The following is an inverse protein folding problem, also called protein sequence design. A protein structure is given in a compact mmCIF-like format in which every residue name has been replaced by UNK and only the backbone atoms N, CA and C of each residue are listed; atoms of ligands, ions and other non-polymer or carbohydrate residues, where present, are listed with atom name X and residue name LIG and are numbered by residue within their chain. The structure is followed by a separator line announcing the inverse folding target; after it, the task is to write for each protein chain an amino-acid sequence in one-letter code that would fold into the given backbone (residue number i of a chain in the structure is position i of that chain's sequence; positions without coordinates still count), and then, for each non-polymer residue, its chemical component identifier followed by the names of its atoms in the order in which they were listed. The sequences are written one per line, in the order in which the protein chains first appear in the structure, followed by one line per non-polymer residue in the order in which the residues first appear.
data_IF_982328698409
#
_entry.id   IF_982328698409
#
_cell.length_a   1.000
_cell.length_b   1.000
_cell.length_c   1.000
_cell.angle_alpha   90.00
_cell.angle_beta   90.00
_cell.angle_gamma   90.00
#
_symmetry.space_group_name_H-M   'P 1'
#
loop_
_entity.id
_entity.type
_entity.pdbx_description
1 polymer ?
#
# COMPACT_ATOMS: atom_id res chain seq x y z
N UNK A 1 -62.02 -21.52 -12.40
CA UNK A 1 -62.40 -23.12 -12.69
C UNK A 1 -62.31 -23.65 -11.57
N UNK A 2 -63.49 -23.85 -10.62
CA UNK A 2 -63.49 -25.22 -10.48
C UNK A 2 -62.79 -26.24 -9.64
N UNK A 3 -63.33 -25.94 -8.49
CA UNK A 3 -64.19 -26.58 -7.76
C UNK A 3 -63.92 -26.83 -6.17
N UNK A 4 -64.27 -26.26 -5.18
CA UNK A 4 -65.20 -26.50 -4.43
C UNK A 4 -64.42 -27.21 -2.80
N UNK A 5 -66.04 -27.25 -1.69
CA UNK A 5 -65.43 -26.97 -0.24
C UNK A 5 -65.62 -28.04 0.63
N UNK A 6 -65.30 -27.20 1.92
CA UNK A 6 -66.04 -27.28 3.01
C UNK A 6 -65.49 -28.54 4.06
N UNK A 7 -65.34 -28.51 5.53
CA UNK A 7 -65.58 -27.50 7.08
C UNK A 7 -64.77 -27.27 7.87
N UNK A 8 -64.47 -26.31 8.74
CA UNK A 8 -65.29 -25.68 9.82
C UNK A 8 -65.77 -26.62 10.52
N UNK A 9 -65.37 -26.36 11.68
CA UNK A 9 -66.59 -26.29 13.15
C UNK A 9 -65.14 -26.62 14.13
N UNK A 10 -64.91 -25.78 15.05
CA UNK A 10 -64.90 -24.79 15.96
C UNK A 10 -65.33 -25.58 17.64
N UNK A 11 -64.15 -25.35 18.36
CA UNK A 11 -64.49 -26.20 19.89
C UNK A 11 -64.59 -24.39 20.50
N UNK A 12 -65.61 -24.78 20.85
CA UNK A 12 -65.94 -23.34 21.75
C UNK A 12 -66.32 -23.77 23.23
N UNK A 13 -66.49 -23.57 24.56
CA UNK A 13 -66.81 -23.70 25.99
C UNK A 13 -68.24 -23.74 25.63
N UNK A 14 -68.42 -24.83 26.55
CA UNK A 14 -69.64 -24.53 27.87
C UNK A 14 -69.28 -25.67 28.65
N UNK A 15 -69.23 -25.66 29.93
CA UNK A 15 -69.98 -25.06 31.23
C UNK A 15 -71.07 -25.55 30.90
N UNK A 16 -71.31 -26.42 31.46
CA UNK A 16 -72.62 -26.59 32.64
C UNK A 16 -72.56 -27.29 33.82
N UNK A 17 -72.40 -27.55 34.95
CA UNK A 17 -73.07 -27.37 35.92
C UNK A 17 -73.61 -28.67 36.69
N UNK A 18 -73.47 -28.68 37.95
CA UNK A 18 -74.05 -29.43 38.90
C UNK A 18 -75.18 -30.18 38.24
N UNK A 19 -75.07 -31.49 38.95
CA UNK A 19 -75.84 -32.16 40.36
C UNK A 19 -75.72 -33.07 40.99
N UNK A 20 -75.42 -33.22 42.26
CA UNK A 20 -75.43 -33.89 43.11
C UNK A 20 -77.30 -34.29 42.86
N UNK A 21 -76.96 -35.84 43.14
CA UNK A 21 -78.83 -35.97 43.52
C UNK A 21 -78.47 -37.31 44.18
N UNK A 22 -78.23 -36.53 45.60
CA UNK A 22 -78.97 -37.59 46.74
C UNK A 22 -80.67 -37.76 46.81
N UNK A 23 -80.96 -38.68 46.79
CA UNK A 23 -82.13 -38.70 46.26
C UNK A 23 -82.04 -40.65 47.09
N UNK A 24 -81.84 -40.75 48.70
CA UNK A 24 -82.96 -40.41 49.49
C UNK A 24 -84.57 -41.21 49.14
N UNK A 25 -85.28 -42.16 49.52
CA UNK A 25 -86.52 -41.87 49.39
C UNK A 25 -87.00 -41.80 47.98
N UNK A 26 -87.22 -43.47 47.56
CA UNK A 26 -88.89 -43.79 47.53
C UNK A 26 -88.72 -45.25 47.27
N UNK A 27 -89.07 -46.16 48.09
CA UNK A 27 -90.08 -47.33 48.19
C UNK A 27 -91.25 -46.82 48.73
N UNK A 28 -92.14 -46.32 47.36
CA UNK A 28 -93.60 -46.43 47.58
C UNK A 28 -93.55 -47.49 47.58
N UNK A 29 -94.20 -48.35 49.09
CA UNK A 29 -94.82 -48.53 49.59
C UNK A 29 -95.66 -49.07 48.56
N UNK A 30 -95.82 -50.40 48.62
CA UNK A 30 -97.97 -51.09 48.33
C UNK A 30 -98.49 -50.19 48.59
N UNK A 31 -99.41 -49.25 47.99
CA UNK A 31 -100.52 -49.39 48.65
C UNK A 31 -101.56 -50.21 47.80
N UNK A 32 -102.06 -51.22 48.44
CA UNK A 32 -103.11 -51.24 49.35
C UNK A 32 -104.23 -50.57 48.19
N UNK A 33 -104.68 -51.90 47.73
CA UNK A 33 -106.60 -51.80 48.39
C UNK A 33 -107.28 -51.45 47.25
N UNK A 34 -108.33 -52.21 47.50
CA UNK A 34 -109.64 -51.70 46.58
C UNK A 34 -109.68 -52.08 45.26
N UNK A 35 -110.46 -52.77 45.00
CA UNK A 35 -112.23 -52.81 44.71
C UNK A 35 -111.84 -54.03 44.94
N UNK A 36 -113.37 -54.69 46.00
CA UNK A 36 -114.50 -54.04 46.44
C UNK A 36 -115.13 -55.15 47.27
N UNK A 37 -115.60 -55.07 48.68
CA UNK A 37 -116.78 -54.58 49.16
C UNK A 37 -118.30 -55.63 49.14
N UNK A 38 -118.59 -56.20 50.29
CA UNK A 38 -119.97 -56.41 50.60
C UNK A 38 -120.23 -57.24 49.90
N UNK A 39 -121.76 -58.51 50.23
CA UNK A 39 -122.32 -58.05 51.38
C UNK A 39 -122.76 -59.38 52.09
N UNK A 40 -122.66 -59.50 53.39
CA UNK A 40 -124.04 -60.31 54.13
C UNK A 40 -125.18 -60.64 53.23
N UNK A 41 -125.67 -61.60 53.34
CA UNK A 41 -126.99 -62.38 52.88
C UNK A 41 -126.98 -63.19 52.42
N UNK A 42 -127.66 -64.73 52.49
CA UNK A 42 -128.45 -65.03 53.62
C UNK A 42 -128.24 -66.58 53.58
N UNK A 43 -128.70 -67.11 54.48
CA UNK A 43 -129.72 -67.94 55.04
C UNK A 43 -130.06 -68.75 53.50
N UNK A 44 -130.01 -70.31 54.09
CA UNK A 44 -130.38 -71.50 53.55
C UNK A 44 -131.85 -71.16 52.87
N UNK A 45 -131.56 -71.06 51.12
CA UNK A 45 -132.71 -71.96 50.42
C UNK A 45 -131.77 -72.20 49.21
N UNK A 46 -131.40 -73.87 49.35
CA UNK A 46 -131.91 -74.26 47.62
C UNK A 46 -133.10 -73.25 46.88
N UNK A 47 -132.52 -73.21 45.65
CA UNK A 47 -132.91 -73.83 44.58
C UNK A 47 -131.39 -74.79 44.65
N UNK A 48 -131.31 -75.94 44.18
CA UNK A 48 -130.96 -76.82 43.51
C UNK A 48 -129.17 -76.27 43.01
N UNK A 49 -128.47 -76.16 43.81
CA UNK A 49 -126.62 -75.73 43.18
C UNK A 49 -126.14 -76.67 42.79
N UNK A 50 -125.95 -76.42 41.49
CA UNK A 50 -125.56 -76.54 40.54
C UNK A 50 -123.61 -76.65 40.83
N UNK A 51 -123.07 -77.75 40.95
CA UNK A 51 -121.88 -77.73 41.80
C UNK A 51 -121.10 -77.08 40.56
N UNK A 52 -121.13 -76.06 39.77
CA UNK A 52 -120.73 -76.20 38.35
C UNK A 52 -120.25 -74.75 38.82
N UNK A 53 -120.82 -73.82 38.90
CA UNK A 53 -120.14 -72.10 38.63
C UNK A 53 -119.92 -71.95 39.33
N UNK A 54 -119.43 -71.90 41.12
CA UNK A 54 -118.67 -71.87 42.18
C UNK A 54 -117.73 -72.52 42.37
N UNK A 55 -117.83 -73.19 42.01
CA UNK A 55 -116.46 -74.50 41.43
C UNK A 55 -115.56 -73.56 40.14
N UNK A 56 -116.28 -73.22 39.24
CA UNK A 56 -115.92 -72.40 37.90
C UNK A 56 -115.06 -71.23 38.31
N UNK A 57 -115.86 -70.30 39.18
CA UNK A 57 -114.99 -69.00 39.77
C UNK A 57 -113.75 -68.93 40.68
N UNK A 58 -114.19 -70.43 41.51
CA UNK A 58 -112.80 -70.80 42.40
C UNK A 58 -112.09 -71.39 41.30
N UNK A 59 -112.10 -71.99 40.38
CA UNK A 59 -111.08 -72.06 39.78
C UNK A 59 -110.31 -71.77 38.68
N UNK A 60 -111.04 -70.63 38.53
CA UNK A 60 -110.13 -69.09 37.50
C UNK A 60 -109.46 -68.06 38.39
N UNK A 61 -109.70 -67.79 39.56
CA UNK A 61 -109.03 -67.12 41.03
C UNK A 61 -107.51 -67.93 40.96
N UNK A 62 -108.22 -69.51 41.17
CA UNK A 62 -106.56 -70.36 41.48
C UNK A 62 -106.06 -70.45 39.79
N UNK A 63 -106.60 -70.68 38.92
CA UNK A 63 -105.89 -70.60 37.71
C UNK A 63 -105.07 -69.36 37.21
N UNK A 64 -105.50 -68.19 37.63
CA UNK A 64 -105.19 -66.71 37.56
C UNK A 64 -103.64 -67.02 38.30
N UNK A 65 -104.07 -67.21 39.56
CA UNK A 65 -103.23 -67.28 40.83
C UNK A 65 -101.87 -68.10 40.66
N UNK A 66 -102.42 -69.33 39.69
CA UNK A 66 -101.48 -70.38 39.61
C UNK A 66 -100.57 -70.10 38.17
N UNK A 67 -101.08 -69.01 37.31
CA UNK A 67 -100.18 -68.72 36.16
C UNK A 67 -99.41 -67.46 36.26
N UNK A 68 -99.77 -66.71 37.68
CA UNK A 68 -99.25 -65.62 38.13
C UNK A 68 -98.02 -66.02 38.53
N UNK A 69 -98.06 -67.41 39.90
CA UNK A 69 -97.07 -67.92 40.52
C UNK A 69 -96.08 -68.63 39.61
N UNK A 70 -96.78 -69.37 38.29
CA UNK A 70 -96.30 -69.73 37.49
C UNK A 70 -94.97 -68.75 36.20
N UNK A 71 -95.65 -67.17 35.91
CA UNK A 71 -94.73 -66.46 35.69
C UNK A 71 -93.75 -65.90 36.80
N UNK A 72 -94.07 -65.60 37.76
CA UNK A 72 -92.86 -65.22 39.23
C UNK A 72 -91.61 -66.03 39.23
N UNK A 73 -92.56 -67.92 38.87
CA UNK A 73 -91.29 -68.77 38.96
C UNK A 73 -90.41 -68.73 37.80
N UNK A 74 -90.75 -68.37 36.84
CA UNK A 74 -90.41 -68.35 35.31
C UNK A 74 -89.43 -66.95 35.47
N UNK A 75 -89.53 -65.75 35.89
CA UNK A 75 -88.82 -64.90 35.80
C UNK A 75 -87.67 -65.21 36.98
N UNK A 76 -88.18 -65.52 38.34
CA UNK A 76 -86.85 -65.93 39.10
C UNK A 76 -85.77 -67.21 38.61
N UNK A 77 -86.29 -67.92 37.69
CA UNK A 77 -85.29 -68.80 37.17
C UNK A 77 -84.85 -67.99 35.79
N UNK A 78 -85.17 -67.50 35.15
CA UNK A 78 -84.47 -66.32 33.92
C UNK A 78 -83.38 -65.57 34.71
N UNK A 79 -84.09 -64.97 35.90
CA UNK A 79 -82.86 -64.09 36.55
C UNK A 79 -81.85 -65.08 37.03
N UNK A 80 -82.19 -66.29 37.80
CA UNK A 80 -81.06 -67.26 38.22
C UNK A 80 -80.01 -67.72 37.23
N UNK A 81 -80.73 -67.92 35.91
CA UNK A 81 -80.01 -68.30 35.20
C UNK A 81 -78.96 -66.76 34.51
N UNK A 82 -79.65 -65.88 34.69
CA UNK A 82 -78.97 -64.52 33.76
C UNK A 82 -77.68 -64.28 35.19
N UNK A 83 -77.90 -64.32 36.38
CA UNK A 83 -76.68 -64.22 37.40
C UNK A 83 -75.92 -65.33 37.32
N UNK A 84 -76.02 -66.88 36.85
CA UNK A 84 -75.20 -67.88 36.34
C UNK A 84 -74.54 -67.34 35.32
N UNK A 85 -75.22 -67.17 34.06
CA UNK A 85 -74.39 -66.33 33.13
C UNK A 85 -73.28 -65.35 33.24
N UNK A 86 -74.14 -64.54 34.36
CA UNK A 86 -72.69 -63.53 34.93
C UNK A 86 -72.19 -63.98 35.63
N UNK A 87 -72.15 -65.11 36.34
CA UNK A 87 -70.62 -65.63 36.68
C UNK A 87 -69.83 -66.01 35.82
N UNK A 88 -70.08 -66.99 35.09
CA UNK A 88 -69.06 -67.39 33.64
C UNK A 88 -68.69 -66.30 33.48
N UNK A 89 -69.59 -65.29 32.45
CA UNK A 89 -69.32 -64.54 31.36
C UNK A 89 -68.29 -63.13 31.61
N UNK A 90 -68.86 -62.57 33.13
CA UNK A 90 -67.65 -61.43 33.39
C UNK A 90 -66.32 -61.71 33.91
N UNK A 91 -66.03 -63.13 34.82
CA UNK A 91 -64.57 -63.58 34.98
C UNK A 91 -63.90 -63.81 33.26
N UNK A 92 -64.83 -64.31 32.49
CA UNK A 92 -63.77 -65.10 30.98
C UNK A 92 -63.98 -63.64 30.65
N UNK A 93 -64.73 -62.29 30.04
CA UNK A 93 -64.28 -61.13 29.68
C UNK A 93 -63.04 -60.15 30.32
N UNK A 94 -62.96 -60.73 31.84
CA UNK A 94 -61.93 -60.15 32.55
C UNK A 94 -60.58 -60.79 31.84
N UNK A 95 -60.45 -62.24 32.16
CA UNK A 95 -59.29 -62.76 32.07
C UNK A 95 -58.48 -62.29 30.28
N UNK A 96 -60.07 -62.62 29.40
CA UNK A 96 -59.61 -61.94 28.21
C UNK A 96 -59.19 -60.49 28.16
N UNK A 97 -59.48 -59.24 28.59
CA UNK A 97 -58.88 -58.13 28.64
C UNK A 97 -57.60 -58.22 29.56
N UNK A 98 -57.54 -58.92 30.45
CA UNK A 98 -56.19 -59.13 30.80
C UNK A 98 -55.13 -59.74 29.88
N UNK A 99 -55.52 -60.41 29.09
CA UNK A 99 -54.48 -61.30 28.31
C UNK A 99 -54.62 -60.37 26.81
N UNK A 100 -55.61 -59.69 26.14
CA UNK A 100 -55.13 -58.92 25.61
C UNK A 100 -54.10 -57.91 25.57
N UNK A 101 -54.27 -57.26 26.93
CA UNK A 101 -53.97 -56.26 26.93
C UNK A 101 -52.48 -55.91 27.68
N UNK A 102 -52.14 -57.91 28.44
CA UNK A 102 -50.35 -58.13 28.23
C UNK A 102 -50.06 -58.65 26.52
N UNK A 103 -50.92 -59.50 25.77
CA UNK A 103 -50.04 -59.45 24.74
C UNK A 103 -49.97 -57.98 23.49
N UNK A 104 -50.69 -56.49 24.01
CA UNK A 104 -50.66 -55.58 23.74
C UNK A 104 -49.86 -54.85 24.08
N UNK A 105 -49.12 -55.67 25.30
CA UNK A 105 -47.94 -54.25 25.99
C UNK A 105 -46.70 -55.56 25.71
N UNK A 106 -46.91 -56.71 25.35
CA UNK A 106 -45.77 -57.89 24.63
C UNK A 106 -45.22 -57.04 23.71
N UNK A 107 -46.65 -56.76 22.56
CA UNK A 107 -46.72 -56.23 21.25
C UNK A 107 -45.75 -54.85 21.07
N UNK A 108 -46.05 -54.23 22.00
CA UNK A 108 -45.37 -52.43 22.19
C UNK A 108 -43.81 -52.89 22.85
N UNK A 109 -43.34 -53.33 23.31
CA UNK A 109 -41.80 -53.82 23.82
C UNK A 109 -41.37 -54.11 23.14
N UNK A 110 -42.21 -55.19 21.91
CA UNK A 110 -41.16 -55.67 21.00
C UNK A 110 -40.94 -54.85 20.05
N UNK A 111 -42.10 -54.24 19.77
CA UNK A 111 -42.02 -52.89 18.50
C UNK A 111 -40.63 -51.86 19.41
N UNK A 112 -40.50 -51.65 20.65
CA UNK A 112 -39.44 -50.67 20.98
C UNK A 112 -38.33 -51.16 20.75
N UNK A 113 -38.22 -52.64 21.33
CA UNK A 113 -36.47 -53.35 20.93
C UNK A 113 -36.59 -52.85 19.53
N UNK A 114 -37.29 -53.55 18.49
CA UNK A 114 -36.99 -53.40 16.98
C UNK A 114 -36.93 -52.07 16.44
N UNK A 115 -37.04 -51.25 17.60
CA UNK A 115 -36.95 -49.71 16.49
C UNK A 115 -35.64 -49.09 17.56
N UNK A 116 -35.53 -49.38 18.63
CA UNK A 116 -33.82 -50.05 19.15
C UNK A 116 -32.61 -50.06 18.21
N UNK A 117 -32.66 -51.33 17.86
CA UNK A 117 -32.36 -52.14 17.32
C UNK A 117 -32.27 -51.86 15.47
N UNK A 118 -32.77 -51.47 15.26
CA UNK A 118 -33.09 -50.50 13.73
C UNK A 118 -32.30 -48.70 13.51
N UNK A 119 -32.42 -48.21 15.01
CA UNK A 119 -31.77 -47.03 15.18
C UNK A 119 -29.82 -47.09 15.14
N UNK A 120 -29.57 -48.20 15.91
CA UNK A 120 -28.32 -49.44 16.27
C UNK A 120 -27.73 -49.31 14.92
N UNK A 121 -28.81 -50.22 14.12
CA UNK A 121 -28.19 -50.49 12.58
C UNK A 121 -28.40 -49.46 11.97
N UNK A 122 -28.63 -48.30 11.71
CA UNK A 122 -28.79 -47.52 11.07
C UNK A 122 -27.47 -45.89 11.51
N UNK A 123 -26.86 -46.09 12.69
CA UNK A 123 -26.06 -45.61 12.81
C UNK A 123 -24.66 -46.46 12.60
N UNK A 124 -24.39 -47.72 12.74
CA UNK A 124 -23.56 -47.99 12.43
C UNK A 124 -23.20 -48.65 10.85
N UNK A 125 -24.04 -48.77 9.76
CA UNK A 125 -24.37 -48.44 8.62
C UNK A 125 -24.19 -47.05 8.10
N UNK A 126 -24.18 -46.15 8.99
CA UNK A 126 -23.33 -45.08 8.65
C UNK A 126 -21.95 -44.42 8.94
N UNK A 127 -21.57 -45.26 9.96
CA UNK A 127 -20.68 -44.92 10.05
C UNK A 127 -19.47 -46.53 9.18
N UNK A 128 -20.02 -47.21 8.89
CA UNK A 128 -19.87 -48.12 7.88
C UNK A 128 -19.54 -47.74 6.65
N UNK A 129 -20.22 -46.44 5.97
CA UNK A 129 -20.26 -45.81 4.90
C UNK A 129 -19.28 -44.65 5.26
N UNK A 130 -19.34 -44.09 6.17
CA UNK A 130 -17.88 -43.04 6.69
C UNK A 130 -16.58 -43.38 6.63
N UNK A 131 -16.22 -44.67 7.16
CA UNK A 131 -15.05 -45.59 7.38
C UNK A 131 -14.87 -46.03 5.65
N UNK A 132 -15.86 -46.74 4.94
CA UNK A 132 -15.44 -47.50 3.65
C UNK A 132 -14.93 -45.67 3.03
N UNK A 133 -15.61 -44.31 2.46
CA UNK A 133 -15.25 -43.53 2.16
C UNK A 133 -13.58 -42.98 2.57
N UNK A 134 -13.50 -43.02 3.70
CA UNK A 134 -12.50 -42.34 4.66
C UNK A 134 -11.25 -43.58 3.68
N UNK A 135 -11.67 -45.19 3.67
CA UNK A 135 -10.74 -45.31 3.18
C UNK A 135 -10.23 -45.34 2.04
N UNK A 136 -11.36 -45.27 1.13
CA UNK A 136 -11.22 -44.80 -0.61
C UNK A 136 -10.37 -43.84 -0.59
N UNK A 137 -10.90 -42.75 -0.22
CA UNK A 137 -10.00 -41.72 -0.35
C UNK A 137 -8.36 -41.88 0.65
N UNK A 138 -7.67 -42.49 1.43
CA UNK A 138 -6.50 -42.56 1.69
C UNK A 138 -5.97 -43.95 0.51
N UNK A 139 -6.53 -44.67 -0.07
CA UNK A 139 -6.08 -45.53 -1.33
C UNK A 139 -5.55 -44.50 -2.39
N UNK A 140 -6.74 -43.29 -2.71
CA UNK A 140 -6.50 -43.01 -3.71
C UNK A 140 -4.93 -41.86 -3.29
N UNK A 141 -4.40 -41.59 -2.15
CA UNK A 141 -3.95 -40.99 -1.69
C UNK A 141 -2.89 -41.56 -1.84
N UNK A 142 -2.41 -43.29 -1.42
CA UNK A 142 -1.29 -43.95 -1.47
C UNK A 142 -1.18 -44.47 -3.20
N UNK A 143 -2.05 -44.28 -3.60
CA UNK A 143 -1.69 -44.63 -5.32
C UNK A 143 -1.49 -43.40 -6.27
N UNK A 144 -1.37 -41.60 -5.90
CA UNK A 144 -1.08 -40.87 -6.13
C UNK A 144 0.83 -40.50 -5.78
N UNK A 145 1.07 -41.16 -4.59
CA UNK A 145 2.30 -41.43 -3.85
C UNK A 145 3.05 -42.17 -4.34
N UNK A 146 2.38 -43.14 -4.97
CA UNK A 146 3.07 -44.63 -5.34
C UNK A 146 3.99 -44.33 -6.21
N UNK A 147 3.65 -43.22 -7.40
CA UNK A 147 4.74 -42.76 -8.89
C UNK A 147 6.05 -42.26 -7.82
N UNK A 148 5.73 -41.60 -7.13
CA UNK A 148 7.51 -41.04 -6.36
C UNK A 148 7.90 -42.22 -5.54
N UNK A 149 7.34 -43.01 -5.20
CA UNK A 149 7.72 -44.26 -4.33
C UNK A 149 8.31 -45.06 -5.60
N UNK A 150 8.04 -45.66 -6.66
CA UNK A 150 8.46 -46.47 -7.83
C UNK A 150 9.47 -45.37 -8.30
N UNK A 151 9.21 -44.07 -8.10
CA UNK A 151 10.50 -42.94 -8.91
C UNK A 151 11.57 -43.39 -7.99
N UNK A 152 11.75 -42.92 -6.65
CA UNK A 152 12.80 -43.09 -5.56
C UNK A 152 13.49 -44.26 -6.13
N UNK A 153 12.61 -45.05 -5.69
CA UNK A 153 12.97 -46.97 -5.79
C UNK A 153 13.99 -47.17 -7.28
N UNK A 154 13.61 -46.42 -8.40
CA UNK A 154 14.09 -46.77 -9.38
C UNK A 154 15.44 -45.96 -9.56
N UNK A 155 15.12 -44.64 -8.82
CA UNK A 155 16.44 -43.72 -8.79
C UNK A 155 17.31 -44.64 -7.56
N UNK A 156 16.71 -44.73 -6.88
CA UNK A 156 18.45 -45.59 -5.80
C UNK A 156 18.45 -47.24 -6.40
N UNK A 157 17.92 -47.77 -7.28
CA UNK A 157 18.54 -48.31 -7.72
C UNK A 157 19.25 -48.41 -8.99
N UNK A 158 19.18 -47.32 -9.40
CA UNK A 158 20.25 -46.66 -10.95
C UNK A 158 21.50 -46.07 -9.94
N UNK A 159 21.40 -45.32 -9.07
CA UNK A 159 22.51 -44.56 -8.62
C UNK A 159 23.21 -45.33 -7.46
N UNK A 160 24.36 -45.66 -8.13
CA UNK A 160 25.58 -46.64 -7.33
C UNK A 160 26.25 -45.79 -5.82
N UNK A 161 25.97 -44.49 -6.17
CA UNK A 161 26.60 -43.60 -4.71
C UNK A 161 25.29 -43.42 -3.57
N UNK A 162 25.74 -43.71 -2.33
CA UNK A 162 24.96 -43.75 -1.16
C UNK A 162 24.52 -42.68 -0.45
N UNK A 163 23.32 -42.41 -0.62
CA UNK A 163 22.13 -41.34 -0.31
C UNK A 163 22.85 -40.21 0.52
N UNK A 164 23.83 -40.93 1.77
CA UNK A 164 24.09 -40.21 2.49
C UNK A 164 25.73 -39.39 2.02
N UNK A 165 26.15 -40.06 1.01
CA UNK A 165 27.56 -39.26 0.27
C UNK A 165 27.02 -38.02 -0.42
N UNK A 166 25.65 -38.45 -1.47
CA UNK A 166 25.50 -37.91 -2.18
C UNK A 166 25.16 -36.20 -1.20
N UNK A 167 24.27 -36.56 -0.30
CA UNK A 167 23.73 -35.11 0.90
C UNK A 167 25.05 -34.30 1.20
N UNK A 168 26.20 -35.25 1.60
CA UNK A 168 27.52 -34.35 2.01
C UNK A 168 28.25 -34.27 0.71
N UNK A 169 28.47 -34.44 -0.62
CA UNK A 169 28.83 -34.05 -1.55
C UNK A 169 28.15 -32.83 -1.92
N UNK A 170 26.78 -32.54 -1.41
CA UNK A 170 25.77 -31.19 -1.74
C UNK A 170 25.71 -30.34 -0.86
N UNK A 171 26.37 -30.90 0.63
CA UNK A 171 26.21 -29.58 1.87
C UNK A 171 28.01 -29.05 1.62
N UNK A 172 29.19 -30.00 0.93
CA UNK A 172 30.63 -29.11 0.81
C UNK A 172 30.06 -27.91 -0.47
N UNK A 173 29.59 -28.61 -1.42
CA UNK A 173 29.57 -27.96 -2.57
C UNK A 173 28.51 -26.61 -1.95
N UNK A 174 27.15 -26.84 -1.27
CA UNK A 174 26.69 -25.41 -0.86
C UNK A 174 27.93 -24.28 -0.15
N UNK A 175 28.50 -25.05 0.55
CA UNK A 175 29.56 -24.30 1.86
C UNK A 175 30.15 -23.40 0.76
N UNK A 176 31.14 -24.55 0.13
CA UNK A 176 32.00 -24.06 -1.15
C UNK A 176 31.00 -22.75 -1.97
N UNK A 177 30.03 -22.70 -2.15
CA UNK A 177 29.12 -21.73 -3.13
C UNK A 177 29.05 -20.56 -2.41
N UNK A 178 28.79 -20.68 -0.76
CA UNK A 178 28.58 -19.41 0.17
C UNK A 178 29.93 -18.76 0.49
N UNK A 179 30.92 -19.80 0.64
CA UNK A 179 32.18 -19.11 0.61
C UNK A 179 32.26 -18.27 -0.63
N UNK A 180 32.37 -18.96 -1.49
CA UNK A 180 33.18 -17.64 -3.07
C UNK A 180 31.76 -16.68 -2.89
N UNK A 181 30.85 -16.48 -2.87
CA UNK A 181 29.78 -15.50 -2.60
C UNK A 181 30.47 -14.65 -1.35
N UNK A 182 30.50 -15.04 -0.36
CA UNK A 182 31.43 -13.86 0.32
C UNK A 182 32.85 -13.61 -0.20
N UNK A 183 33.84 -14.15 -0.03
CA UNK A 183 34.98 -13.61 -0.89
C UNK A 183 34.62 -12.58 -2.08
N UNK A 184 34.04 -12.83 -3.00
CA UNK A 184 33.25 -12.02 -4.05
C UNK A 184 32.96 -10.35 -3.14
N UNK A 185 31.80 -10.69 -2.28
CA UNK A 185 31.14 -9.66 -1.96
C UNK A 185 32.65 -8.77 -0.61
N UNK A 186 33.68 -9.31 -0.30
CA UNK A 186 35.03 -8.57 0.41
C UNK A 186 35.75 -8.24 -0.88
N UNK A 187 35.55 -8.94 -1.65
CA UNK A 187 36.57 -8.46 -2.78
C UNK A 187 35.93 -6.94 -3.33
N UNK A 188 34.79 -7.09 -3.75
CA UNK A 188 33.69 -5.95 -4.64
C UNK A 188 33.89 -4.80 -3.70
N UNK A 189 33.77 -4.82 -2.15
CA UNK A 189 34.04 -3.87 -0.86
C UNK A 189 35.44 -3.15 -1.24
N UNK A 190 36.55 -4.16 -0.98
CA UNK A 190 37.90 -3.67 -1.43
C UNK A 190 38.47 -3.03 -2.33
N UNK A 191 37.49 -3.45 -3.67
CA UNK A 191 37.46 -3.05 -4.83
C UNK A 191 36.99 -1.88 -4.58
N UNK A 192 35.82 -1.20 -3.73
CA UNK A 192 35.16 0.02 -3.77
C UNK A 192 36.14 0.95 -2.86
N UNK A 193 36.23 0.01 -2.04
CA UNK A 193 37.18 1.19 -1.11
C UNK A 193 38.69 2.00 -1.87
N UNK A 194 39.21 0.93 -2.62
CA UNK A 194 40.44 1.63 -2.94
C UNK A 194 39.78 2.36 -4.37
N UNK A 195 39.20 2.06 -5.07
CA UNK A 195 38.22 3.03 -6.21
C UNK A 195 38.19 4.50 -5.48
N UNK A 196 37.49 4.15 -4.32
CA UNK A 196 37.05 5.90 -3.53
C UNK A 196 38.50 6.56 -3.07
N UNK A 197 39.45 5.46 -2.57
CA UNK A 197 40.63 6.72 -2.25
C UNK A 197 41.91 7.17 -3.23
N UNK A 198 41.49 6.00 -4.21
CA UNK A 198 41.86 6.75 -5.50
C UNK A 198 41.82 7.80 -6.36
N UNK A 199 40.45 8.27 -6.19
CA UNK A 199 39.14 8.96 -6.67
C UNK A 199 39.26 10.29 -5.72
N UNK A 200 40.18 10.31 -4.21
CA UNK A 200 39.90 11.07 -3.38
C UNK A 200 41.53 11.83 -3.76
N UNK A 201 42.24 10.97 -4.11
CA UNK A 201 43.94 11.39 -3.91
C UNK A 201 43.91 11.83 -5.52
N UNK A 202 42.87 11.58 -6.80
CA UNK A 202 43.09 12.13 -7.79
C UNK A 202 42.94 13.43 -7.72
N UNK A 203 41.43 13.88 -7.08
CA UNK A 203 41.10 15.19 -7.26
C UNK A 203 41.91 16.22 -5.96
N UNK A 204 42.74 15.89 -5.29
CA UNK A 204 43.87 16.53 -4.81
C UNK A 204 44.97 16.53 -5.08
N UNK A 205 45.08 15.94 -6.25
CA UNK A 205 46.02 15.57 -7.04
C UNK A 205 45.99 16.97 -8.17
N UNK A 206 44.83 16.87 -8.43
CA UNK A 206 44.11 17.68 -9.31
C UNK A 206 44.10 19.15 -9.03
N UNK A 207 43.72 19.32 -7.84
CA UNK A 207 43.18 20.64 -7.14
C UNK A 207 44.90 21.13 -6.76
N UNK A 208 46.32 20.41 -6.36
CA UNK A 208 47.77 21.12 -6.29
C UNK A 208 47.95 21.50 -8.05
N UNK A 209 47.66 20.57 -8.61
CA UNK A 209 48.01 21.18 -10.05
C UNK A 209 46.99 22.53 -10.38
N UNK A 210 45.67 22.55 -10.20
CA UNK A 210 45.11 23.63 -10.57
C UNK A 210 45.67 24.93 -9.74
N UNK A 211 45.99 25.03 -8.46
CA UNK A 211 46.51 26.22 -7.63
C UNK A 211 47.71 26.35 -7.80
N UNK A 212 48.71 25.23 -8.33
CA UNK A 212 50.65 25.63 -8.87
C UNK A 212 49.95 26.64 -10.47
N UNK A 213 48.73 25.70 -11.16
CA UNK A 213 48.63 26.97 -12.68
C UNK A 213 48.04 27.85 -12.26
N UNK A 214 47.37 28.48 -11.06
CA UNK A 214 46.71 29.94 -10.86
C UNK A 214 47.98 30.83 -10.14
N UNK A 215 48.70 30.26 -9.32
CA UNK A 215 50.12 30.97 -9.11
C UNK A 215 50.79 31.21 -10.11
N UNK A 216 51.14 30.28 -11.01
CA UNK A 216 52.15 30.54 -12.11
C UNK A 216 51.29 31.24 -13.13
N UNK A 217 50.21 31.24 -13.46
CA UNK A 217 49.54 32.65 -14.22
C UNK A 217 49.74 33.88 -13.20
N UNK A 218 49.39 33.88 -12.08
CA UNK A 218 49.44 35.30 -11.70
C UNK A 218 51.18 36.15 -11.64
N UNK A 219 51.98 34.76 -11.37
CA UNK A 219 53.46 35.08 -11.30
C UNK A 219 53.76 35.81 -13.35
N UNK A 220 53.37 34.78 -13.98
CA UNK A 220 53.53 35.33 -15.67
C UNK A 220 53.43 37.18 -15.87
N UNK A 221 51.67 37.24 -14.54
CA UNK A 221 51.06 38.44 -15.67
C UNK A 221 51.67 39.20 -14.62
N UNK A 222 52.81 39.18 -13.29
CA UNK A 222 53.53 40.01 -13.12
C UNK A 222 54.79 40.38 -13.65
N UNK A 223 55.47 39.21 -14.55
CA UNK A 223 56.52 39.65 -15.10
C UNK A 223 56.05 40.48 -16.39
N UNK A 224 54.92 40.00 -16.75
CA UNK A 224 54.91 40.69 -17.93
C UNK A 224 54.62 42.14 -17.80
N UNK A 225 53.45 42.36 -16.66
CA UNK A 225 53.73 44.04 -16.19
C UNK A 225 55.39 44.49 -16.62
N UNK A 226 55.60 43.91 -15.14
CA UNK A 226 57.30 44.47 -15.12
C UNK A 226 58.02 44.69 -16.47
N UNK A 227 58.21 43.77 -17.26
CA UNK A 227 58.78 43.96 -18.50
C UNK A 227 57.98 45.01 -19.52
N UNK A 228 57.00 45.37 -19.57
CA UNK A 228 56.22 45.75 -20.45
C UNK A 228 56.48 47.81 -19.54
N UNK A 229 56.75 47.68 -18.28
CA UNK A 229 56.95 48.97 -17.81
C UNK A 229 58.87 49.50 -18.16
N UNK A 230 59.26 48.19 -17.69
CA UNK A 230 60.97 48.55 -18.11
C UNK A 230 61.42 48.48 -19.74
N UNK A 231 60.53 48.06 -20.50
CA UNK A 231 60.69 48.29 -21.50
C UNK A 231 60.16 49.96 -22.23
N UNK A 232 59.44 50.23 -21.68
CA UNK A 232 58.46 51.71 -21.73
C UNK A 232 59.90 52.70 -21.02
N UNK A 233 60.18 52.57 -20.01
CA UNK A 233 61.11 53.13 -19.64
C UNK A 233 62.33 53.09 -20.10
N UNK A 234 62.74 51.91 -21.21
CA UNK A 234 64.37 51.76 -21.68
C UNK A 234 63.81 52.69 -22.89
N UNK A 235 62.48 52.84 -23.33
CA UNK A 235 62.45 53.50 -24.87
C UNK A 235 62.33 55.08 -24.46
N UNK A 236 61.98 55.39 -23.45
CA UNK A 236 61.86 56.81 -22.77
C UNK A 236 63.53 57.10 -23.13
N UNK A 237 64.33 56.15 -21.98
CA UNK A 237 66.05 56.76 -21.72
C UNK A 237 66.86 56.81 -22.87
N UNK A 238 66.22 56.02 -24.24
CA UNK A 238 66.80 55.93 -25.28
C UNK A 238 66.49 57.34 -26.29
N UNK A 239 65.48 57.82 -26.41
CA UNK A 239 64.88 59.02 -26.64
C UNK A 239 65.24 60.10 -26.21
N UNK A 240 65.87 60.26 -24.93
CA UNK A 240 66.73 61.42 -23.82
C UNK A 240 67.63 61.24 -24.32
N UNK A 241 68.56 60.18 -24.41
CA UNK A 241 70.03 59.91 -24.91
C UNK A 241 70.02 60.49 -26.75
N UNK A 242 68.99 59.78 -27.71
CA UNK A 242 69.32 60.60 -28.54
C UNK A 242 69.09 62.38 -28.73
N UNK A 243 68.04 62.66 -28.00
CA UNK A 243 68.37 63.81 -28.01
C UNK A 243 69.10 64.73 -27.35
N UNK A 244 69.68 64.23 -26.25
CA UNK A 244 71.02 64.07 -26.04
C UNK A 244 72.06 64.21 -26.80
N UNK A 245 72.61 63.34 -27.21
CA UNK A 245 73.11 63.07 -28.56
C UNK A 245 73.18 64.15 -29.79
N UNK A 246 71.62 64.33 -30.46
CA UNK A 246 71.57 65.61 -31.00
C UNK A 246 71.73 66.95 -30.74
N UNK A 247 71.65 67.53 -28.95
CA UNK A 247 71.81 68.46 -29.02
C UNK A 247 73.43 69.09 -28.68
N UNK A 248 73.95 67.70 -28.36
CA UNK A 248 75.35 67.60 -28.21
C UNK A 248 76.20 67.75 -29.51
N UNK A 249 75.99 67.07 -30.63
CA UNK A 249 76.37 67.51 -32.02
C UNK A 249 76.48 68.70 -32.24
N UNK A 250 75.00 69.21 -32.46
CA UNK A 250 74.59 70.83 -32.95
C UNK A 250 75.46 71.63 -31.73
N UNK A 251 75.56 71.63 -30.61
CA UNK A 251 76.31 72.47 -29.34
C UNK A 251 77.77 72.10 -30.50
N UNK A 252 78.39 70.88 -30.52
CA UNK A 252 80.15 70.82 -31.42
C UNK A 252 79.95 71.89 -32.17
N UNK A 253 79.13 71.37 -33.57
CA UNK A 253 78.75 72.66 -34.73
C UNK A 253 79.02 73.49 -34.31
N UNK A 254 78.32 74.57 -33.48
CA UNK A 254 78.20 75.69 -33.57
C UNK A 254 79.37 76.09 -32.85
N UNK A 255 80.11 75.35 -32.13
CA UNK A 255 81.32 75.81 -31.14
C UNK A 255 82.77 75.81 -32.26
N UNK A 256 82.27 74.93 -33.36
CA UNK A 256 83.86 74.85 -34.43
C UNK A 256 83.32 76.03 -35.66
N UNK A 257 82.17 76.26 -35.59
CA UNK A 257 81.87 77.21 -36.56
C UNK A 257 82.34 78.38 -36.29
N UNK A 258 82.03 79.50 -34.99
CA UNK A 258 81.90 80.19 -33.98
C UNK A 258 83.87 80.21 -33.97
N UNK A 259 84.57 79.33 -33.73
CA UNK A 259 86.08 79.40 -33.58
C UNK A 259 86.27 79.48 -35.18
N UNK A 260 85.83 78.79 -36.14
CA UNK A 260 86.41 78.90 -37.32
C UNK A 260 86.06 80.08 -37.81
N UNK A 261 85.02 81.30 -37.72
CA UNK A 261 85.13 82.37 -37.78
C UNK A 261 85.73 83.70 -37.30
N UNK A 262 85.66 83.09 -35.91
CA UNK A 262 86.78 84.16 -34.84
C UNK A 262 87.97 84.26 -35.44
N UNK A 263 88.57 82.63 -35.72
CA UNK A 263 90.31 83.04 -36.41
C UNK A 263 90.03 83.44 -37.65
N UNK A 264 89.10 83.57 -38.83
CA UNK A 264 88.85 84.15 -39.77
C UNK A 264 88.84 85.77 -39.47
N UNK A 265 87.91 86.15 -38.49
CA UNK A 265 88.22 87.71 -38.30
C UNK A 265 89.74 88.28 -37.74
N UNK A 266 90.37 87.21 -36.61
CA UNK A 266 91.83 87.82 -36.45
C UNK A 266 93.00 87.78 -37.52
N UNK A 267 92.64 86.61 -38.40
CA UNK A 267 92.84 86.78 -39.51
C UNK A 267 93.13 87.57 -40.51
N UNK A 268 91.85 87.86 -40.54
CA UNK A 268 91.37 89.44 -41.64
C UNK A 268 91.95 90.92 -41.54
N UNK A 269 92.02 91.19 -39.89
CA UNK A 269 92.18 92.62 -39.68
C UNK A 269 93.09 92.29 -38.38
N UNK A 270 94.50 92.67 -38.53
CA UNK A 270 95.48 93.19 -37.61
C UNK A 270 95.19 94.41 -35.94
N UNK A 271 94.38 93.52 -35.48
CA UNK A 271 93.61 94.70 -34.51
C UNK A 271 92.70 93.71 -33.44
N UNK A 272 92.62 92.62 -33.67
CA UNK A 272 91.76 91.29 -32.83
C UNK A 272 92.47 90.59 -32.10
N UNK A 273 92.45 90.93 -31.02
CA UNK A 273 92.65 89.42 -30.00
C UNK A 273 92.75 87.89 -30.08
N UNK A 274 93.55 87.06 -29.89
CA UNK A 274 93.05 85.61 -30.06
C UNK A 274 92.29 85.35 -29.11
N UNK A 275 91.16 84.86 -29.47
CA UNK A 275 90.33 84.42 -28.34
C UNK A 275 90.88 82.61 -27.75
N UNK A 276 90.04 82.14 -26.75
CA UNK A 276 90.42 80.44 -26.35
C UNK A 276 89.67 80.11 -27.19
N UNK A 277 89.89 78.53 -27.54
CA UNK A 277 89.38 77.51 -28.00
C UNK A 277 87.95 77.28 -27.27
N UNK A 278 87.54 77.01 -25.62
CA UNK A 278 86.69 76.91 -25.00
C UNK A 278 85.61 77.94 -24.97
N UNK A 279 85.99 79.27 -25.12
CA UNK A 279 85.31 80.58 -24.78
C UNK A 279 84.48 80.83 -26.14
N UNK A 280 83.21 80.09 -26.19
CA UNK A 280 82.63 80.25 -27.57
C UNK A 280 81.86 81.77 -27.54
N UNK A 281 81.47 82.53 -26.47
CA UNK A 281 80.65 83.39 -26.71
C UNK A 281 81.96 84.93 -26.72
N UNK A 282 82.81 85.15 -26.53
CA UNK A 282 83.54 85.41 -26.87
C UNK A 282 84.43 85.48 -28.31
N UNK A 283 83.99 84.13 -28.35
CA UNK A 283 83.94 84.28 -30.27
C UNK A 283 83.42 85.04 -30.93
N UNK A 284 82.30 84.27 -30.85
CA UNK A 284 80.82 84.94 -31.13
C UNK A 284 80.80 86.75 -30.83
N UNK A 285 81.29 87.59 -30.18
CA UNK A 285 80.93 88.39 -29.76
C UNK A 285 82.19 89.27 -30.73
N UNK A 286 83.68 88.73 -30.76
CA UNK A 286 84.36 89.06 -31.60
C UNK A 286 83.95 88.97 -33.41
N UNK A 287 82.98 87.92 -33.81
CA UNK A 287 82.31 87.79 -35.33
C UNK A 287 81.61 89.25 -35.45
N UNK A 288 80.33 89.23 -33.76
CA UNK A 288 79.43 90.38 -34.26
C UNK A 288 80.42 91.43 -34.26
N UNK A 289 81.21 91.74 -33.28
CA UNK A 289 81.50 93.16 -33.37
C UNK A 289 82.20 93.58 -34.96
N UNK A 290 83.07 92.93 -35.52
CA UNK A 290 83.56 93.13 -36.65
C UNK A 290 82.65 92.84 -38.11
N UNK A 291 81.39 91.99 -37.45
CA UNK A 291 80.53 91.82 -38.58
C UNK A 291 79.29 93.45 -38.57
N UNK A 292 79.43 93.78 -37.27
CA UNK A 292 78.53 95.54 -36.93
C UNK A 292 79.90 96.59 -37.63
N UNK A 293 81.38 96.52 -37.47
CA UNK A 293 82.08 97.32 -37.95
C UNK A 293 82.32 97.39 -39.80
N UNK A 294 82.29 96.30 -40.26
CA UNK A 294 82.21 95.87 -41.53
C UNK A 294 81.14 96.96 -42.30
N UNK A 295 79.50 96.39 -41.71
CA UNK A 295 78.48 97.01 -41.83
C UNK A 295 78.67 98.78 -41.64
N UNK A 296 78.88 98.97 -40.79
CA UNK A 296 78.99 100.22 -40.70
C UNK A 296 79.90 101.08 -41.63
N UNK A 297 81.42 100.46 -42.32
CA UNK A 297 82.37 100.76 -43.01
C UNK A 297 81.30 100.83 -44.73
N UNK A 298 80.66 99.46 -45.08
CA UNK A 298 79.89 99.64 -45.99
C UNK A 298 78.55 100.61 -46.39
N UNK A 299 77.61 100.69 -45.26
CA UNK A 299 77.01 101.74 -44.96
C UNK A 299 77.20 103.55 -45.02
N UNK A 300 78.71 103.66 -44.74
CA UNK A 300 79.48 105.03 -44.81
C UNK A 300 80.06 105.28 -46.09
N UNK A 301 80.46 103.80 -46.78
CA UNK A 301 80.84 103.81 -48.51
C UNK A 301 79.80 104.19 -49.33
N UNK A 302 78.56 103.09 -48.79
CA UNK A 302 77.40 103.61 -50.07
C UNK A 302 76.97 105.07 -49.98
N UNK A 303 76.79 105.83 -48.71
CA UNK A 303 76.29 106.85 -48.30
C UNK A 303 77.34 107.90 -49.11
N UNK A 304 78.94 107.48 -49.11
CA UNK A 304 79.53 108.26 -49.88
C UNK A 304 79.60 108.24 -51.78
N UNK A 305 78.66 107.55 -51.87
CA UNK A 305 78.65 106.48 -53.32
C UNK A 305 77.18 107.29 -53.42
N UNK A 306 76.10 107.49 -52.80
CA UNK A 306 74.64 108.09 -53.19
C UNK A 306 75.02 109.30 -53.28
N UNK A 307 75.43 110.33 -52.34
CA UNK A 307 76.50 111.42 -52.76
C UNK A 307 77.35 111.54 -54.14
N UNK A 308 78.34 110.96 -54.49
CA UNK A 308 78.43 110.63 -55.92
C UNK A 308 77.73 110.16 -56.86
N UNK A 309 76.78 110.11 -57.04
CA UNK A 309 75.66 110.28 -57.99
C UNK A 309 75.35 111.39 -58.38
N UNK A 310 75.97 111.46 -59.83
CA UNK A 310 75.31 112.84 -60.14
C UNK A 310 74.15 113.60 -60.19
N UNK A 311 74.15 114.25 -59.82
CA UNK A 311 72.80 115.60 -60.15
C UNK A 311 73.16 116.12 -61.53
N UNK A 312 72.67 115.62 -62.02
CA UNK A 312 72.46 116.16 -64.13
C UNK A 312 71.58 117.58 -63.75
N UNK A 313 71.66 118.61 -64.74
CA UNK A 313 72.03 119.46 -63.91
C UNK A 313 70.86 120.77 -64.01
N UNK A 314 70.69 121.83 -63.54
CA UNK A 314 69.46 123.02 -63.49
C UNK A 314 70.44 124.33 -64.21
N UNK A 315 70.28 124.22 -65.24
CA UNK A 315 70.43 125.78 -66.20
C UNK A 315 69.43 126.88 -65.46
N UNK A 316 69.90 128.29 -65.75
CA UNK A 316 69.55 129.40 -64.81
C UNK A 316 70.25 129.81 -63.83
N UNK A 317 71.56 130.37 -64.26
CA UNK A 317 71.38 132.24 -64.47
C UNK A 317 72.60 132.45 -65.23
N UNK A 318 72.75 132.93 -66.43
CA UNK A 318 72.72 133.91 -66.70
C UNK A 318 72.35 134.45 -67.25
N UNK A 319 72.90 135.76 -65.95
CA UNK A 319 72.62 137.07 -66.15
C UNK A 319 72.63 138.18 -65.40
N UNK A 320 74.17 138.89 -65.12
CA UNK A 320 73.95 140.05 -64.63
C UNK A 320 76.12 140.97 -64.88
N UNK A 321 76.33 141.10 -66.13
CA UNK A 321 76.38 141.96 -66.62
C UNK A 321 77.84 143.02 -65.97
N UNK A 322 78.36 142.83 -66.79
CA UNK A 322 79.33 144.42 -67.43
C UNK A 322 80.64 143.69 -67.62
#
# INVERSE_FOLDING_TARGET
MSSGPVARIVAMENVIVFTCYFGTSHFPKLPEAFITMDQTFLHKQKPEDDPTVLRGQRLDLEARCAEQELRKALHKEKEAAMREDKLTVVPFLKSNDVQRSRAEQQAKEERKRINELERQRCTLVHELTALRLRKARLDRSVQQHAVFAAYVKKVSQSVEQEPAQLMHSFGTLMHCANRLLQIMQHNLDCAQKARSEYALHHQQAADVILRGNNALGALQRDLDNVQSIRMNMEAQWSHILDTAAKKTLELGTIKMASLNLSQFVHNSKSGYPPVGQEDTVKQLEQVKTFITYSTDVLLAVKKTQEALKPRLPNEKEAKATV
#
